data_IF_144223498717
#
_entry.id   IF_144223498717
#
_cell.length_a   1.000
_cell.length_b   1.000
_cell.length_c   1.000
_cell.angle_alpha   90.00
_cell.angle_beta   90.00
_cell.angle_gamma   90.00
#
_symmetry.space_group_name_H-M   'P 1'
#
loop_
_entity.id
_entity.type
_entity.pdbx_description
1 polymer ?
#
# COMPACT_ATOMS: atom_id res chain seq x y z
N UNK A 1 15.58 -18.37 17.48
CA UNK A 1 14.63 -18.00 16.40
C UNK A 1 13.21 -17.36 17.07
N UNK A 2 12.79 -16.52 16.78
CA UNK A 2 11.90 -15.83 17.45
C UNK A 2 10.91 -16.33 17.44
N UNK A 3 9.64 -16.38 18.59
CA UNK A 3 8.82 -16.83 18.56
C UNK A 3 7.90 -16.58 19.30
N UNK A 4 6.38 -16.63 19.27
CA UNK A 4 5.21 -16.09 19.45
C UNK A 4 4.59 -17.41 20.56
N UNK A 5 4.26 -17.13 22.01
CA UNK A 5 3.67 -17.74 22.87
C UNK A 5 2.44 -17.50 22.85
N UNK A 6 1.56 -18.26 22.76
CA UNK A 6 0.13 -18.31 23.00
C UNK A 6 -0.20 -18.22 24.28
N UNK A 7 -1.73 -18.11 24.65
CA UNK A 7 -2.30 -17.78 26.13
C UNK A 7 -1.97 -19.47 27.13
N UNK A 8 -2.21 -20.39 26.03
CA UNK A 8 -1.68 -21.64 26.48
C UNK A 8 -0.44 -22.09 26.72
N UNK A 9 0.36 -21.53 26.49
CA UNK A 9 1.64 -21.52 26.38
C UNK A 9 2.71 -22.20 25.12
N UNK A 10 2.11 -22.06 24.04
CA UNK A 10 2.66 -22.89 22.30
C UNK A 10 3.46 -21.76 22.01
N UNK A 11 4.32 -22.58 21.62
CA UNK A 11 5.37 -22.01 20.81
C UNK A 11 5.02 -21.71 19.25
N UNK A 12 4.93 -20.59 18.89
CA UNK A 12 4.88 -20.52 17.66
C UNK A 12 5.96 -19.94 16.45
N UNK A 13 6.61 -20.56 15.85
CA UNK A 13 7.86 -19.98 14.96
C UNK A 13 7.45 -18.65 14.57
N UNK A 14 8.19 -17.57 14.00
CA UNK A 14 7.98 -16.51 13.49
C UNK A 14 9.41 -16.71 12.84
N UNK A 15 8.90 -16.53 11.60
CA UNK A 15 9.75 -16.37 10.09
C UNK A 15 10.54 -14.63 10.25
N UNK A 16 11.16 -14.33 9.59
CA UNK A 16 12.14 -13.03 9.33
C UNK A 16 12.09 -13.18 8.26
N UNK A 17 11.07 -12.24 7.14
CA UNK A 17 10.78 -12.33 5.73
C UNK A 17 11.31 -10.70 5.73
N UNK A 18 12.39 -10.75 5.02
CA UNK A 18 12.97 -9.29 4.25
C UNK A 18 13.00 -8.01 5.71
N UNK A 19 13.35 -8.44 6.75
CA UNK A 19 13.39 -7.55 8.21
C UNK A 19 12.28 -7.55 8.21
N UNK A 20 10.98 -8.38 8.06
CA UNK A 20 9.55 -8.50 8.87
C UNK A 20 9.80 -9.61 9.29
N UNK A 21 8.51 -9.68 10.50
CA UNK A 21 8.21 -10.73 11.34
C UNK A 21 7.08 -11.38 10.29
N UNK A 22 7.34 -12.53 9.83
CA UNK A 22 5.79 -13.44 9.22
C UNK A 22 5.38 -14.69 10.53
N UNK A 23 4.21 -14.68 11.00
CA UNK A 23 3.66 -16.05 11.52
C UNK A 23 3.18 -16.65 10.25
N UNK A 24 3.67 -17.88 9.82
CA UNK A 24 2.97 -18.80 8.61
C UNK A 24 1.53 -19.23 9.55
N UNK A 25 0.72 -19.76 8.19
CA UNK A 25 -0.50 -19.66 8.35
C UNK A 25 -1.09 -21.09 8.86
N UNK A 26 0.06 -22.18 9.15
CA UNK A 26 0.19 -23.41 10.07
C UNK A 26 0.17 -23.32 11.30
N UNK A 27 0.57 -21.72 11.71
CA UNK A 27 0.84 -21.81 13.05
C UNK A 27 -0.57 -20.67 13.12
N UNK A 28 -0.38 -19.86 12.61
CA UNK A 28 -1.99 -19.46 12.55
C UNK A 28 -3.16 -20.11 13.08
N UNK A 29 -3.58 -20.74 12.77
CA UNK A 29 -4.41 -22.53 12.45
C UNK A 29 -4.15 -23.22 13.82
N UNK A 30 -3.01 -23.67 14.25
CA UNK A 30 -2.39 -24.22 15.59
C UNK A 30 -2.98 -23.20 17.05
N UNK A 31 -2.89 -21.60 16.51
CA UNK A 31 -3.61 -20.75 17.75
C UNK A 31 -4.61 -21.04 17.84
N UNK A 32 -5.55 -20.45 16.45
CA UNK A 32 -6.93 -20.42 16.19
C UNK A 32 -7.46 -21.88 16.66
N UNK A 33 -7.25 -22.94 16.81
CA UNK A 33 -7.67 -23.89 16.83
C UNK A 33 -7.62 -24.28 18.84
N UNK A 34 -6.78 -23.74 19.32
CA UNK A 34 -6.67 -23.80 20.24
C UNK A 34 -7.59 -22.60 21.41
N UNK A 35 -8.09 -21.62 20.93
CA UNK A 35 -8.96 -21.20 21.03
C UNK A 35 -10.49 -21.38 21.38
N UNK A 36 -10.39 -21.87 19.42
CA UNK A 36 -11.81 -21.85 18.38
C UNK A 36 -11.79 -23.20 18.13
N UNK A 37 -12.16 -24.28 18.87
CA UNK A 37 -11.82 -25.81 18.38
C UNK A 37 -13.12 -26.51 17.79
N UNK A 38 -14.36 -25.79 17.86
CA UNK A 38 -15.55 -25.98 17.20
C UNK A 38 -15.71 -25.38 15.49
N UNK A 39 -15.08 -24.25 15.53
CA UNK A 39 -15.13 -23.08 14.80
C UNK A 39 -14.53 -24.15 13.50
N UNK A 40 -15.59 -23.28 12.18
CA UNK A 40 -15.54 -23.97 10.62
C UNK A 40 -14.31 -22.42 10.03
N UNK A 41 -13.49 -23.90 8.89
CA UNK A 41 -13.02 -22.75 8.12
C UNK A 41 -13.49 -22.93 6.59
N UNK A 42 -14.04 -22.13 5.98
CA UNK A 42 -14.75 -22.92 4.36
C UNK A 42 -13.89 -22.39 3.81
N UNK A 43 -13.48 -22.90 2.76
CA UNK A 43 -12.92 -22.17 1.58
C UNK A 43 -13.69 -22.67 0.17
N UNK A 44 -13.39 -21.86 -0.78
CA UNK A 44 -14.23 -21.94 -2.17
C UNK A 44 -13.26 -20.93 -3.40
N UNK A 45 -12.60 -22.08 -4.53
CA UNK A 45 -12.17 -21.46 -5.52
C UNK A 45 -13.20 -20.53 -6.38
N UNK A 46 -13.36 -19.23 -6.17
CA UNK A 46 -14.07 -18.45 -7.06
C UNK A 46 -13.95 -18.55 -8.11
N UNK A 47 -13.01 -18.44 -8.63
CA UNK A 47 -12.45 -17.92 -9.97
C UNK A 47 -11.23 -19.03 -10.53
N UNK A 48 -10.74 -19.55 -11.10
CA UNK A 48 -9.65 -20.58 -11.86
C UNK A 48 -9.55 -20.63 -13.09
N UNK A 49 -8.12 -20.08 -13.78
CA UNK A 49 -7.91 -19.98 -15.33
C UNK A 49 -6.50 -20.63 -15.24
N UNK A 50 -6.00 -20.64 -16.44
CA UNK A 50 -4.80 -21.61 -16.37
C UNK A 50 -3.93 -20.78 -16.20
N UNK A 51 -3.94 -19.61 -15.60
CA UNK A 51 -2.68 -18.41 -15.14
C UNK A 51 -2.98 -18.07 -13.94
N UNK A 52 -4.43 -17.96 -12.93
CA UNK A 52 -4.61 -17.21 -11.94
C UNK A 52 -5.77 -18.02 -11.41
N UNK A 53 -5.64 -17.63 -9.84
CA UNK A 53 -6.61 -18.68 -8.75
C UNK A 53 -6.96 -17.40 -7.69
N UNK A 54 -8.57 -17.05 -7.39
CA UNK A 54 -8.91 -16.67 -6.70
C UNK A 54 -9.82 -17.62 -5.72
N UNK A 55 -9.55 -17.51 -4.48
CA UNK A 55 -10.08 -18.27 -3.00
C UNK A 55 -10.56 -17.20 -2.43
N UNK A 56 -11.90 -18.01 -2.04
CA UNK A 56 -12.43 -16.82 -0.71
C UNK A 56 -12.23 -18.11 0.57
N UNK A 57 -11.83 -17.58 1.30
CA UNK A 57 -12.57 -17.99 3.04
C UNK A 57 -13.45 -17.34 3.92
N UNK A 58 -14.05 -18.39 4.25
CA UNK A 58 -15.19 -18.12 5.31
C UNK A 58 -14.86 -18.55 6.92
N UNK A 59 -14.63 -17.68 7.91
CA UNK A 59 -14.72 -18.24 9.20
C UNK A 59 -16.04 -17.71 10.06
N UNK A 60 -16.60 -19.28 10.95
CA UNK A 60 -18.02 -19.61 11.01
C UNK A 60 -17.68 -19.75 12.65
N UNK A 61 -18.74 -19.48 13.52
CA UNK A 61 -18.35 -19.30 14.73
C UNK A 61 -19.08 -20.80 15.02
N UNK A 62 -19.42 -21.33 16.10
CA UNK A 62 -20.01 -23.01 16.68
C UNK A 62 -21.34 -22.94 16.00
N UNK A 63 -22.32 -21.57 16.23
CA UNK A 63 -24.11 -21.08 15.83
C UNK A 63 -24.09 -21.20 14.14
N UNK A 64 -22.89 -21.10 13.60
CA UNK A 64 -22.86 -21.24 12.32
C UNK A 64 -22.86 -19.36 11.14
N UNK A 65 -22.65 -18.59 12.35
CA UNK A 65 -22.49 -17.23 12.05
C UNK A 65 -21.38 -16.67 11.71
N UNK A 66 -21.27 -16.01 10.45
CA UNK A 66 -20.42 -15.65 10.03
C UNK A 66 -19.32 -14.39 10.86
N UNK A 67 -17.81 -14.95 11.08
CA UNK A 67 -17.17 -14.37 11.81
C UNK A 67 -16.42 -13.00 10.72
N UNK A 68 -15.68 -13.99 9.59
CA UNK A 68 -14.62 -13.63 8.89
C UNK A 68 -15.12 -14.12 7.59
N UNK A 69 -14.95 -12.97 6.86
CA UNK A 69 -15.10 -13.30 5.05
C UNK A 69 -13.36 -12.70 4.47
N UNK A 70 -12.30 -13.87 3.99
CA UNK A 70 -11.65 -13.21 2.97
C UNK A 70 -11.64 -13.56 1.58
N UNK A 71 -10.74 -12.97 0.71
CA UNK A 71 -10.32 -13.26 -0.63
C UNK A 71 -8.60 -13.11 -0.85
N UNK A 72 -8.16 -14.26 -1.82
CA UNK A 72 -6.69 -14.10 -2.38
C UNK A 72 -7.09 -14.44 -3.53
N UNK A 73 -6.37 -13.65 -4.12
CA UNK A 73 -5.77 -13.96 -5.71
C UNK A 73 -4.14 -14.28 -6.00
N UNK A 74 -3.99 -14.99 -6.61
CA UNK A 74 -2.45 -15.56 -7.29
C UNK A 74 -2.59 -15.95 -8.91
N UNK A 75 -1.31 -16.06 -9.52
CA UNK A 75 -0.67 -15.95 -10.36
C UNK A 75 0.17 -17.18 -10.71
N UNK A 76 0.25 -18.12 -11.79
CA UNK A 76 0.77 -18.52 -12.00
C UNK A 76 2.48 -18.16 -12.35
N UNK A 77 2.95 -16.52 -12.35
CA UNK A 77 3.73 -15.88 -12.89
C UNK A 77 4.48 -15.72 -11.84
N UNK A 78 3.62 -15.77 -10.16
CA UNK A 78 4.30 -16.08 -9.04
C UNK A 78 4.60 -17.05 -8.44
N UNK A 79 4.18 -18.07 -8.74
CA UNK A 79 3.46 -19.44 -8.34
C UNK A 79 3.31 -20.26 -8.81
N UNK A 80 3.72 -21.42 -9.30
CA UNK A 80 3.54 -22.43 -9.94
C UNK A 80 2.63 -23.34 -9.28
N UNK A 81 2.29 -23.46 -8.05
CA UNK A 81 1.10 -23.76 -7.26
C UNK A 81 0.47 -22.64 -6.52
N UNK A 82 0.00 -21.86 -7.65
CA UNK A 82 -0.61 -20.21 -7.48
C UNK A 82 -2.44 -20.38 -6.89
N UNK A 83 -2.89 -22.12 -7.16
CA UNK A 83 -4.28 -22.01 -6.48
C UNK A 83 -4.23 -22.64 -5.36
N UNK A 84 -2.89 -23.11 -4.52
CA UNK A 84 -3.00 -23.68 -3.43
C UNK A 84 -2.42 -22.66 -2.43
N UNK A 85 -1.84 -21.50 -3.43
CA UNK A 85 -1.26 -19.97 -2.61
C UNK A 85 -2.56 -19.30 -2.57
N UNK A 86 -3.30 -19.13 -3.84
CA UNK A 86 -5.04 -18.16 -3.35
C UNK A 86 -5.45 -19.16 -1.91
N UNK A 87 -5.56 -20.51 -2.11
CA UNK A 87 -6.41 -20.67 -0.91
C UNK A 87 -5.96 -20.60 0.46
N UNK A 88 -4.44 -21.02 0.89
CA UNK A 88 -4.03 -20.84 1.77
C UNK A 88 -3.39 -19.40 2.75
N UNK A 89 -3.52 -18.28 1.45
CA UNK A 89 -3.78 -17.25 1.41
C UNK A 89 -5.04 -16.23 2.04
N UNK A 90 -5.82 -16.61 1.64
CA UNK A 90 -7.57 -16.89 1.92
C UNK A 90 -7.87 -17.03 3.41
N UNK A 91 -7.33 -18.77 3.58
CA UNK A 91 -7.28 -19.03 4.94
C UNK A 91 -6.31 -17.75 6.01
N UNK A 92 -5.14 -16.96 5.21
CA UNK A 92 -4.11 -16.68 6.37
C UNK A 92 -5.03 -14.75 6.54
N UNK A 93 -5.57 -14.32 5.19
CA UNK A 93 -6.11 -13.27 5.22
C UNK A 93 -7.28 -13.66 6.40
N UNK A 94 -8.06 -14.46 6.27
CA UNK A 94 -9.28 -14.42 7.32
C UNK A 94 -8.91 -14.75 8.59
N UNK A 95 -7.98 -15.41 9.21
CA UNK A 95 -7.61 -15.90 10.46
C UNK A 95 -6.98 -14.23 10.62
N UNK A 96 -6.03 -13.63 9.84
CA UNK A 96 -5.94 -12.10 10.65
C UNK A 96 -7.05 -11.50 10.70
N UNK A 97 -8.46 -11.17 10.06
CA UNK A 97 -9.07 -10.53 10.39
C UNK A 97 -10.05 -10.54 11.55
N UNK A 98 -9.24 -11.63 12.41
CA UNK A 98 -10.02 -12.43 13.61
C UNK A 98 -9.01 -12.19 14.73
N UNK A 99 -7.93 -11.65 14.44
CA UNK A 99 -6.65 -11.39 15.14
C UNK A 99 -5.38 -12.33 15.26
N UNK A 100 -5.96 -13.34 14.43
CA UNK A 100 -4.72 -14.51 14.43
C UNK A 100 -4.00 -14.16 13.85
N UNK A 101 -2.43 -13.30 14.03
CA UNK A 101 -1.02 -13.44 13.61
C UNK A 101 -1.21 -11.85 12.63
N UNK A 102 -1.92 -10.97 12.79
CA UNK A 102 -2.49 -9.53 12.25
C UNK A 102 -1.33 -8.78 12.40
N UNK A 103 -0.59 -9.01 13.97
CA UNK A 103 0.72 -8.16 14.12
C UNK A 103 2.66 -8.80 13.87
N UNK A 104 1.73 -9.64 12.68
CA UNK A 104 2.95 -10.69 12.01
C UNK A 104 2.52 -10.43 10.58
N UNK A 105 1.67 -9.89 9.73
CA UNK A 105 0.86 -9.64 8.60
C UNK A 105 2.13 -8.41 7.35
N UNK A 106 3.14 -9.34 7.77
CA UNK A 106 4.42 -8.39 7.50
C UNK A 106 3.98 -7.93 6.09
N UNK A 107 3.23 -8.17 4.87
CA UNK A 107 3.47 -7.80 3.74
C UNK A 107 1.51 -7.74 3.22
N UNK A 108 0.72 -8.43 3.72
CA UNK A 108 -0.40 -8.95 3.68
C UNK A 108 -1.39 -7.62 3.68
N UNK A 109 -1.06 -6.88 5.09
CA UNK A 109 -1.86 -5.75 5.99
C UNK A 109 -1.42 -4.16 5.02
N UNK A 110 0.49 -4.46 4.71
CA UNK A 110 1.02 -3.87 4.99
C UNK A 110 0.61 -2.66 3.06
N UNK A 111 0.11 -1.85 3.99
CA UNK A 111 -0.41 -0.70 2.79
C UNK A 111 0.26 0.10 2.17
N UNK A 112 1.92 -0.08 2.50
CA UNK A 112 3.00 0.90 2.38
C UNK A 112 2.69 2.33 1.99
N UNK A 113 2.60 2.73 0.84
CA UNK A 113 2.63 4.30 0.53
C UNK A 113 0.90 4.74 0.03
N UNK A 114 -0.21 3.55 0.09
CA UNK A 114 -0.96 3.55 -0.08
C UNK A 114 -2.45 3.43 0.73
N UNK A 115 -2.27 4.02 1.62
CA UNK A 115 -3.37 4.29 2.87
C UNK A 115 -4.62 4.41 2.69
N UNK A 116 -5.79 3.67 2.78
CA UNK A 116 -7.31 3.34 2.45
C UNK A 116 -7.87 3.88 3.65
N UNK A 117 -7.27 4.17 4.79
CA UNK A 117 -8.12 4.83 6.09
C UNK A 117 -9.20 6.20 5.48
N UNK A 118 -10.16 5.87 5.55
CA UNK A 118 -11.32 7.50 5.95
C UNK A 118 -10.48 8.41 6.79
N UNK A 119 -10.13 9.29 6.59
CA UNK A 119 -10.36 10.30 7.57
C UNK A 119 -10.87 10.73 8.55
N UNK A 120 -10.32 9.95 9.53
CA UNK A 120 -11.18 9.83 11.09
C UNK A 120 -10.38 11.59 11.97
N UNK A 121 -11.63 12.24 12.18
CA UNK A 121 -11.58 13.26 12.89
C UNK A 121 -11.38 12.81 14.37
N UNK A 122 -10.14 13.35 14.80
CA UNK A 122 -9.75 12.50 16.89
C UNK A 122 -11.07 13.71 17.27
N UNK A 123 -12.16 12.80 17.37
CA UNK A 123 -13.19 13.79 18.76
C UNK A 123 -12.69 13.54 19.58
N UNK A 124 -12.04 14.45 20.23
CA UNK A 124 -11.78 14.36 21.45
C UNK A 124 -12.98 14.32 22.76
N UNK A 125 -12.49 12.87 23.23
CA UNK A 125 -14.00 12.85 24.52
C UNK A 125 -12.73 12.71 25.35
N UNK A 126 -13.51 14.26 25.67
CA UNK A 126 -12.57 14.34 27.73
C UNK A 126 -13.86 13.97 28.59
N UNK A 127 -12.71 12.53 28.97
CA UNK A 127 -13.38 11.51 29.65
C UNK A 127 -12.87 12.29 31.02
N UNK A 128 -13.46 13.19 31.23
CA UNK A 128 -13.63 14.03 33.04
C UNK A 128 -15.02 13.00 33.39
N UNK A 129 -14.83 12.04 34.36
CA UNK A 129 -15.35 12.01 35.55
C UNK A 129 -17.08 11.23 35.43
N UNK A 130 -17.41 10.18 35.35
CA UNK A 130 -18.61 9.41 36.07
C UNK A 130 -19.28 9.78 37.46
N UNK A 131 -20.22 9.13 38.05
CA UNK A 131 -21.33 9.12 37.13
C UNK A 131 -22.86 9.72 37.45
N UNK A 132 -23.83 9.75 36.67
CA UNK A 132 -25.31 9.13 37.89
C UNK A 132 -26.43 9.51 36.71
N UNK A 133 -27.43 8.26 36.66
CA UNK A 133 -28.65 7.72 36.11
C UNK A 133 -29.41 8.92 35.42
N UNK A 134 -30.44 8.79 34.45
CA UNK A 134 -31.59 8.38 34.60
C UNK A 134 -32.05 8.82 33.11
N UNK A 135 -32.98 8.22 32.53
CA UNK A 135 -34.10 8.03 31.58
C UNK A 135 -35.29 8.49 31.76
N UNK A 136 -36.06 8.94 31.32
CA UNK A 136 -36.39 9.23 29.98
C UNK A 136 -37.15 9.90 29.22
N UNK A 137 -37.18 9.77 27.43
CA UNK A 137 -38.16 10.09 26.76
C UNK A 137 -38.65 11.54 26.34
N UNK A 138 -38.50 11.82 24.83
CA UNK A 138 -39.32 12.24 24.11
C UNK A 138 -39.08 13.37 23.40
N UNK A 139 -39.75 12.78 21.85
CA UNK A 139 -40.27 14.23 20.81
C UNK A 139 -39.25 14.82 20.02
N UNK A 140 -39.33 14.79 18.93
CA UNK A 140 -39.73 15.64 17.81
C UNK A 140 -38.46 16.24 16.95
N UNK A 141 -38.31 15.99 15.49
CA UNK A 141 -38.07 16.62 14.23
C UNK A 141 -37.88 18.18 14.38
N UNK A 142 -36.72 18.55 13.62
CA UNK A 142 -37.40 19.29 12.52
C UNK A 142 -35.76 19.37 11.20
N UNK A 143 -36.24 19.30 10.30
CA UNK A 143 -35.43 19.10 8.70
C UNK A 143 -34.74 20.80 8.44
N UNK A 144 -33.99 20.59 7.43
CA UNK A 144 -32.76 21.48 7.34
C UNK A 144 -32.88 23.09 6.19
N UNK A 145 -31.98 23.50 7.42
CA UNK A 145 -32.01 24.96 6.87
C UNK A 145 -31.08 24.86 6.11
N UNK A 146 -31.21 25.52 4.65
CA UNK A 146 -30.33 25.55 3.01
C UNK A 146 -29.93 27.25 3.26
N UNK A 147 -28.97 27.40 3.84
CA UNK A 147 -28.35 28.71 3.11
C UNK A 147 -27.19 28.46 3.18
N UNK A 148 -25.86 28.25 2.38
CA UNK A 148 -26.32 29.25 0.45
C UNK A 148 -25.19 30.49 1.26
N UNK A 149 -23.12 30.06 1.35
CA UNK A 149 -22.32 31.02 1.29
C UNK A 149 -21.05 30.01 0.50
N UNK A 150 -21.28 30.35 -0.64
CA UNK A 150 -19.80 30.59 -1.98
C UNK A 150 -18.74 30.75 -0.51
N UNK A 151 -18.21 29.93 -0.54
CA UNK A 151 -16.24 30.77 -0.51
C UNK A 151 -15.80 29.19 -1.50
N UNK A 152 -14.56 29.80 -2.55
CA UNK A 152 -13.87 29.36 -3.49
C UNK A 152 -12.59 29.35 -2.47
N UNK A 153 -11.87 28.82 -1.85
CA UNK A 153 -10.70 29.23 -1.12
C UNK A 153 -9.82 27.48 -1.60
N UNK A 154 -8.90 27.79 -2.70
CA UNK A 154 -8.38 26.79 -3.40
C UNK A 154 -7.66 25.83 -2.76
N UNK A 155 -7.83 24.66 -2.91
CA UNK A 155 -7.11 23.38 -2.36
C UNK A 155 -5.85 23.88 -3.49
N UNK A 156 -4.73 24.07 -3.74
CA UNK A 156 -3.75 23.88 -4.66
C UNK A 156 -3.42 22.67 -4.38
N UNK A 157 -3.11 21.49 -5.24
CA UNK A 157 -2.72 20.44 -5.33
C UNK A 157 -1.57 20.60 -5.79
N UNK A 158 -0.39 20.77 -5.12
CA UNK A 158 1.09 20.79 -5.36
C UNK A 158 1.19 19.36 -6.58
N UNK A 159 1.90 20.04 -7.30
CA UNK A 159 1.68 18.39 -8.60
C UNK A 159 3.42 17.95 -7.48
N UNK A 160 3.14 16.34 -7.94
CA UNK A 160 4.47 15.85 -7.06
C UNK A 160 5.89 16.30 -7.89
N UNK A 161 6.61 16.79 -7.74
CA UNK A 161 7.55 17.37 -8.15
C UNK A 161 8.35 15.47 -8.62
N UNK A 162 8.53 15.51 -10.05
CA UNK A 162 8.58 13.92 -10.44
C UNK A 162 10.49 14.04 -9.83
N UNK A 163 10.94 14.98 -9.40
CA UNK A 163 12.29 15.07 -9.57
C UNK A 163 12.96 14.55 -8.00
N UNK A 164 11.62 14.35 -7.02
CA UNK A 164 11.46 13.41 -6.02
C UNK A 164 11.41 12.13 -5.95
N UNK A 165 11.42 11.49 -7.70
CA UNK A 165 11.02 10.12 -7.58
C UNK A 165 12.22 9.38 -7.47
N UNK A 166 12.50 8.44 -6.20
CA UNK A 166 13.67 7.58 -5.44
C UNK A 166 13.88 6.18 -6.52
N UNK A 167 14.42 5.90 -7.19
CA UNK A 167 14.86 4.25 -7.62
C UNK A 167 15.13 3.70 -6.74
N UNK A 168 13.82 2.58 -6.85
CA UNK A 168 13.65 1.41 -5.87
C UNK A 168 14.49 -0.14 -6.48
N UNK A 169 14.93 -0.06 -7.50
CA UNK A 169 15.99 -1.01 -7.75
C UNK A 169 17.60 -0.61 -8.65
N UNK A 170 17.86 -1.86 -8.66
CA UNK A 170 19.53 -1.83 -9.17
C UNK A 170 20.53 -1.06 -8.27
N UNK A 171 21.57 -1.88 -7.90
CA UNK A 171 22.79 -1.48 -7.03
C UNK A 171 23.04 -0.35 -7.46
N UNK A 172 22.74 0.37 -8.97
CA UNK A 172 23.89 1.83 -8.93
C UNK A 172 23.30 2.76 -8.45
N UNK A 173 21.76 2.91 -8.89
CA UNK A 173 21.18 4.33 -8.52
C UNK A 173 19.96 4.37 -7.40
N UNK A 174 20.17 3.04 -6.26
CA UNK A 174 18.77 2.47 -5.66
C UNK A 174 19.11 3.38 -4.53
N UNK A 175 17.73 3.92 -4.10
CA UNK A 175 17.76 4.90 -3.01
C UNK A 175 18.13 6.26 -3.46
N UNK A 176 18.77 6.89 -4.35
CA UNK A 176 18.91 8.24 -5.31
C UNK A 176 18.08 9.01 -5.60
N UNK A 177 17.26 10.27 -5.41
CA UNK A 177 15.97 10.82 -6.34
C UNK A 177 16.80 11.17 -7.42
N UNK A 178 15.73 10.91 -8.64
CA UNK A 178 16.36 11.39 -9.98
C UNK A 178 16.44 12.64 -10.24
N UNK A 179 16.30 14.04 -9.57
CA UNK A 179 17.13 15.19 -9.71
C UNK A 179 18.74 15.04 -9.13
N UNK A 180 18.90 13.87 -8.35
CA UNK A 180 19.98 13.92 -7.62
C UNK A 180 21.57 13.06 -8.77
N UNK A 181 20.87 12.77 -10.13
CA UNK A 181 21.37 11.73 -10.82
C UNK A 181 21.12 13.09 -12.15
N UNK A 182 22.47 13.12 -13.04
CA UNK A 182 22.71 13.40 -14.02
C UNK A 182 22.16 12.68 -15.35
N UNK A 183 21.47 13.36 -16.55
CA UNK A 183 20.61 13.12 -16.92
C UNK A 183 21.40 11.90 -17.98
N UNK A 184 22.90 12.22 -18.25
CA UNK A 184 23.28 11.25 -19.23
C UNK A 184 23.56 9.78 -18.72
N UNK A 185 24.10 10.07 -17.01
CA UNK A 185 23.85 8.82 -16.34
C UNK A 185 22.27 7.91 -16.28
N UNK A 186 21.66 8.56 -16.00
CA UNK A 186 20.22 8.11 -16.04
C UNK A 186 19.67 7.22 -17.23
N UNK A 187 20.09 8.25 -18.89
CA UNK A 187 19.83 7.81 -19.81
C UNK A 187 20.44 6.16 -20.34
N UNK A 188 21.89 6.46 -19.95
CA UNK A 188 22.05 5.26 -20.27
C UNK A 188 22.05 4.12 -18.97
N UNK A 189 22.03 4.71 -18.31
CA UNK A 189 21.34 3.19 -17.10
C UNK A 189 20.31 3.11 -17.63
N UNK A 190 19.42 3.81 -18.27
CA UNK A 190 17.99 3.01 -18.64
C UNK A 190 18.44 2.01 -19.88
N UNK A 191 19.26 2.67 -20.95
CA UNK A 191 19.47 2.00 -22.13
C UNK A 191 20.27 0.71 -21.41
N UNK A 192 21.31 0.26 -20.50
CA UNK A 192 21.76 -0.56 -20.49
C UNK A 192 20.58 -1.38 -19.50
N UNK A 193 19.32 -0.99 -18.68
CA UNK A 193 18.74 -1.85 -18.23
C UNK A 193 17.51 -2.64 -19.55
N UNK A 194 17.07 -1.86 -20.74
CA UNK A 194 16.63 -2.24 -21.67
C UNK A 194 17.22 -3.49 -22.28
N UNK A 195 18.92 -3.32 -22.37
CA UNK A 195 19.83 -4.03 -23.13
C UNK A 195 20.02 -5.69 -22.49
N UNK A 196 19.97 -5.43 -20.85
CA UNK A 196 20.00 -6.73 -20.37
C UNK A 196 18.77 -7.14 -20.03
N UNK A 197 17.15 -6.57 -20.61
CA UNK A 197 16.24 -6.99 -20.19
C UNK A 197 16.21 -8.16 -21.55
N UNK A 198 16.52 -7.53 -22.96
CA UNK A 198 16.38 -7.72 -24.27
C UNK A 198 17.05 -9.29 -24.36
N UNK A 199 18.25 -9.21 -23.67
CA UNK A 199 19.63 -10.22 -23.49
C UNK A 199 19.24 -11.41 -22.66
N UNK A 200 18.38 -11.30 -21.92
CA UNK A 200 17.61 -12.11 -21.14
C UNK A 200 16.18 -12.81 -21.70
N UNK A 201 15.75 -12.42 -22.73
CA UNK A 201 14.32 -12.59 -23.19
C UNK A 201 12.97 -12.38 -22.27
N UNK A 202 13.64 -11.66 -21.56
CA UNK A 202 12.26 -11.03 -20.60
C UNK A 202 12.04 -9.66 -20.37
N UNK A 203 10.56 -9.43 -20.74
CA UNK A 203 9.85 -8.13 -21.40
C UNK A 203 10.51 -6.95 -20.07
N UNK A 204 9.85 -5.97 -20.28
CA UNK A 204 10.57 -4.81 -19.60
C UNK A 204 9.80 -4.66 -18.18
N UNK A 205 10.85 -4.78 -16.60
CA UNK A 205 10.20 -4.78 -15.98
C UNK A 205 9.02 -3.68 -15.58
N UNK A 206 8.01 -3.65 -15.01
CA UNK A 206 7.35 -2.45 -14.66
C UNK A 206 7.93 -1.30 -14.27
N UNK A 207 8.77 -1.87 -13.03
CA UNK A 207 9.69 -0.84 -12.82
C UNK A 207 10.75 0.07 -13.09
N UNK A 208 10.86 -0.34 -14.30
CA UNK A 208 12.06 0.32 -15.48
C UNK A 208 11.27 0.85 -16.78
N UNK A 209 10.01 0.51 -16.74
CA UNK A 209 8.83 1.34 -17.94
C UNK A 209 7.98 2.18 -16.69
N UNK A 210 8.33 2.59 -15.62
CA UNK A 210 7.75 3.44 -14.90
C UNK A 210 9.00 4.73 -14.72
N UNK A 211 10.06 4.11 -14.38
CA UNK A 211 11.44 4.88 -14.02
C UNK A 211 11.62 5.72 -15.32
N UNK A 212 11.41 4.87 -17.17
CA UNK A 212 11.62 5.51 -18.29
C UNK A 212 10.78 6.59 -18.45
N UNK A 213 9.02 6.27 -18.29
CA UNK A 213 8.04 7.36 -18.29
C UNK A 213 8.54 8.63 -16.94
N UNK A 214 8.80 8.38 -15.82
CA UNK A 214 9.20 10.04 -15.13
C UNK A 214 10.14 10.80 -15.20
N UNK A 215 11.68 9.53 -15.88
CA UNK A 215 12.50 10.35 -16.76
C UNK A 215 12.08 11.23 -17.87
N UNK A 216 11.41 10.66 -18.72
CA UNK A 216 11.19 11.36 -19.76
C UNK A 216 9.58 13.00 -19.39
N UNK A 217 9.21 12.77 -18.51
CA UNK A 217 8.28 13.93 -17.91
C UNK A 217 9.05 14.86 -17.04
N UNK A 218 9.99 14.20 -16.86
CA UNK A 218 10.69 15.20 -15.64
C UNK A 218 11.27 16.12 -16.87
N UNK A 219 12.46 15.40 -17.84
CA UNK A 219 13.26 16.22 -18.52
C UNK A 219 12.12 16.88 -19.68
N UNK A 220 11.27 16.30 -19.89
CA UNK A 220 10.05 16.91 -21.09
C UNK A 220 9.35 18.44 -19.91
N UNK A 221 9.32 18.28 -18.39
CA UNK A 221 8.89 19.19 -17.83
C UNK A 221 10.23 20.58 -17.63
N UNK A 222 11.50 20.23 -18.16
CA UNK A 222 12.77 21.03 -17.96
C UNK A 222 12.40 21.77 -19.32
N UNK A 223 12.77 21.32 -20.39
CA UNK A 223 12.24 21.59 -22.15
C UNK A 223 11.70 22.67 -21.81
N UNK A 224 10.48 23.20 -20.91
CA UNK A 224 9.78 24.56 -20.75
C UNK A 224 10.63 25.55 -20.63
N UNK A 225 11.85 25.30 -19.98
CA UNK A 225 12.25 26.61 -19.46
C UNK A 225 14.12 26.81 -19.80
N UNK A 226 13.85 27.08 -21.13
CA UNK A 226 14.88 27.56 -21.83
C UNK A 226 15.43 28.68 -20.34
N UNK A 227 16.79 28.79 -20.40
CA UNK A 227 17.52 29.95 -18.99
C UNK A 227 17.14 31.73 -20.17
N UNK A 228 16.45 32.57 -19.78
CA UNK A 228 15.94 33.87 -20.24
C UNK A 228 17.63 34.06 -19.55
N UNK A 229 18.52 34.73 -20.27
CA UNK A 229 19.77 35.61 -20.60
C UNK A 229 19.38 36.68 -20.92
N UNK A 230 18.74 38.00 -19.58
CA UNK A 230 18.80 39.47 -19.74
C UNK A 230 18.40 39.43 -18.05
N UNK A 231 19.38 40.41 -17.61
CA UNK A 231 20.03 41.54 -18.27
C UNK A 231 20.98 42.43 -17.91
N UNK A 232 22.05 42.42 -18.31
CA UNK A 232 22.95 44.50 -18.14
C UNK A 232 22.83 45.22 -18.66
N UNK A 233 21.33 46.05 -18.50
CA UNK A 233 21.36 47.49 -19.41
C UNK A 233 21.84 48.35 -18.32
N UNK A 234 22.82 49.07 -19.06
CA UNK A 234 23.43 50.45 -18.47
C UNK A 234 23.56 51.20 -19.43
N UNK A 235 22.57 52.17 -19.74
CA UNK A 235 22.77 53.33 -20.19
C UNK A 235 23.66 53.64 -21.44
N UNK A 236 22.90 54.46 -22.99
CA UNK A 236 23.41 55.18 -23.64
C UNK A 236 23.42 56.51 -23.29
N UNK A 237 24.44 57.22 -23.61
CA UNK A 237 23.85 58.49 -23.98
C UNK A 237 24.89 59.25 -24.93
N UNK A 238 24.34 60.12 -25.82
CA UNK A 238 24.65 60.40 -27.23
C UNK A 238 25.63 61.32 -27.51
N UNK A 239 26.66 61.96 -28.56
CA UNK A 239 26.54 62.37 -29.26
C UNK A 239 27.44 63.28 -29.47
N UNK A 240 27.76 63.54 -31.13
CA UNK A 240 28.41 64.28 -32.08
C UNK A 240 29.61 65.12 -31.35
N UNK A 241 30.88 64.40 -32.35
CA UNK A 241 31.62 65.38 -33.33
C UNK A 241 32.51 65.04 -34.23
#
# INVERSE_FOLDING_TARGET
MRSFLTAKGTELPILNLRGKDYLEVKYRLVWFREEHPAWAIETELINTTDKAATARAVVRDETGRIIATSHKAETSNHFPDFMEKAETGAIGRALALIGYGTQFCADELDEGERIVDAPATPVHRNYSNQPTSSRPAASASSTPEVLGASSSAGLTFEKPDLGDFQIKFGKKYMGKKLREIPREEIEGYLQWLESAAQKKGQGLSSEVSTLKYVVERYYQGIEGEAPSMQDGAALSDQSAS
#
